data_IF_460072409805
#
_entry.id   IF_460072409805
#
_cell.length_a   1.000
_cell.length_b   1.000
_cell.length_c   1.000
_cell.angle_alpha   90.00
_cell.angle_beta   90.00
_cell.angle_gamma   90.00
#
_symmetry.space_group_name_H-M   'P 1'
#
loop_
_entity.id
_entity.type
_entity.pdbx_description
1 polymer ?
#
# COMPACT_ATOMS: atom_id res chain seq x y z
N UNK A 1 3.31 -11.15 -16.29
CA UNK A 1 3.78 -9.72 -15.94
C UNK A 1 2.86 -8.67 -16.30
N UNK A 2 1.84 -7.81 -15.56
CA UNK A 2 1.13 -6.60 -16.44
C UNK A 2 2.11 -5.17 -16.16
N UNK A 3 1.96 -4.32 -16.91
CA UNK A 3 2.75 -3.22 -16.60
C UNK A 3 1.68 -2.05 -16.79
N UNK A 4 1.36 -1.43 -15.35
CA UNK A 4 -0.03 -0.24 -15.53
C UNK A 4 0.80 0.87 -15.17
N UNK A 5 0.44 1.85 -16.01
CA UNK A 5 0.23 3.19 -16.10
C UNK A 5 -0.67 3.96 -15.71
N UNK A 6 -0.38 5.02 -14.59
CA UNK A 6 -1.89 5.78 -13.98
C UNK A 6 -1.33 7.00 -13.74
N UNK A 7 -2.35 7.95 -14.17
CA UNK A 7 -2.21 9.43 -13.38
C UNK A 7 -2.05 9.39 -12.21
N UNK A 8 -1.56 10.15 -11.55
CA UNK A 8 -1.63 10.56 -9.61
C UNK A 8 -2.89 10.79 -9.14
N UNK A 9 -3.79 11.56 -10.21
CA UNK A 9 -4.69 11.89 -9.99
C UNK A 9 -5.85 10.62 -9.65
N UNK A 10 -5.54 10.15 -11.17
CA UNK A 10 -6.66 8.04 -11.26
C UNK A 10 -6.36 7.20 -10.02
N UNK A 11 -4.78 7.37 -9.75
CA UNK A 11 -4.65 6.47 -8.52
C UNK A 11 -5.57 7.25 -7.09
N UNK A 12 -5.34 8.46 -6.61
CA UNK A 12 -6.24 8.75 -5.71
C UNK A 12 -7.69 9.09 -5.97
N UNK A 13 -8.30 8.99 -6.87
CA UNK A 13 -10.03 8.65 -7.04
C UNK A 13 -10.16 7.14 -6.94
N UNK A 14 -9.16 6.09 -7.17
CA UNK A 14 -9.90 4.97 -7.17
C UNK A 14 -9.81 4.70 -5.38
N UNK A 15 -8.13 5.37 -4.92
CA UNK A 15 -7.58 5.09 -3.24
C UNK A 15 -9.21 5.90 -2.56
N UNK A 16 -9.87 7.28 -3.10
CA UNK A 16 -10.68 7.79 -2.46
C UNK A 16 -12.13 7.25 -2.52
N UNK A 17 -12.22 6.30 -3.78
CA UNK A 17 -13.53 5.92 -4.57
C UNK A 17 -13.88 4.08 -3.29
N UNK A 18 -12.06 3.65 -2.50
CA UNK A 18 -12.17 2.29 -2.41
C UNK A 18 -12.18 2.68 -0.71
N UNK A 19 -12.38 4.02 -0.06
CA UNK A 19 -12.27 4.44 1.28
C UNK A 19 -11.17 3.77 1.60
N UNK A 20 -9.51 4.04 0.80
CA UNK A 20 -8.19 3.89 1.24
C UNK A 20 -7.90 5.00 1.96
N UNK A 21 -8.24 6.40 1.81
CA UNK A 21 -7.60 7.60 2.05
C UNK A 21 -8.41 7.88 3.39
N UNK A 22 -7.74 8.34 4.45
CA UNK A 22 -7.99 8.46 6.03
C UNK A 22 -9.02 10.02 5.64
N UNK A 23 -9.95 9.86 6.06
CA UNK A 23 -11.06 11.50 6.00
C UNK A 23 -10.64 12.48 6.47
N UNK A 24 -9.72 12.30 7.61
CA UNK A 24 -8.40 13.40 7.52
C UNK A 24 -7.56 14.24 6.66
N UNK A 25 -7.60 13.33 5.59
CA UNK A 25 -6.78 13.83 4.18
C UNK A 25 -7.70 14.15 2.90
N UNK A 26 -7.95 15.73 3.31
CA UNK A 26 -8.96 16.43 2.04
C UNK A 26 -8.00 17.36 1.01
N UNK A 27 -8.21 17.29 -0.02
CA UNK A 27 -7.11 17.58 -0.96
C UNK A 27 -6.31 17.05 -1.03
N UNK A 28 -5.57 16.24 -2.36
CA UNK A 28 -4.11 15.89 -2.79
C UNK A 28 -4.33 16.39 -4.31
N UNK A 29 -3.22 17.22 -4.12
CA UNK A 29 -2.85 17.41 -5.22
C UNK A 29 -1.45 17.17 -6.39
N UNK A 30 -1.07 17.20 -7.21
CA UNK A 30 0.38 16.65 -7.73
C UNK A 30 0.61 17.88 -8.48
N UNK A 31 2.21 18.37 -8.29
CA UNK A 31 2.58 19.37 -8.67
C UNK A 31 4.48 18.52 -9.15
N UNK A 32 4.49 18.45 -10.31
CA UNK A 32 5.85 17.32 -11.06
C UNK A 32 5.82 15.83 -10.38
N UNK A 33 6.98 15.93 -9.51
CA UNK A 33 7.26 14.98 -8.34
C UNK A 33 6.65 14.90 -6.92
N UNK A 34 6.10 15.88 -6.74
CA UNK A 34 5.43 16.16 -4.94
C UNK A 34 4.13 15.84 -5.44
N UNK A 35 3.50 15.67 -4.25
CA UNK A 35 2.01 14.99 -3.63
C UNK A 35 1.98 16.43 -2.72
N UNK A 36 1.16 17.16 -2.68
CA UNK A 36 0.44 18.07 -1.83
C UNK A 36 -0.93 17.68 -1.21
N UNK A 37 -0.96 17.08 0.34
CA UNK A 37 -1.81 16.62 0.94
C UNK A 37 -2.31 17.98 1.72
N UNK A 38 -3.83 18.17 2.21
CA UNK A 38 -4.21 19.11 3.11
C UNK A 38 -4.65 17.93 4.48
N UNK A 39 -4.52 18.30 5.29
CA UNK A 39 -4.57 17.05 6.57
C UNK A 39 -5.58 17.74 7.68
N UNK A 40 -6.79 17.64 7.87
CA UNK A 40 -7.69 17.61 9.13
C UNK A 40 -7.07 17.40 10.46
N UNK A 41 -7.07 18.46 11.33
CA UNK A 41 -6.76 18.42 12.02
C UNK A 41 -7.56 18.29 13.39
N UNK A 42 -7.54 17.68 14.05
CA UNK A 42 -8.72 18.01 15.74
C UNK A 42 -8.31 18.98 16.45
N UNK A 43 -7.68 19.86 16.05
CA UNK A 43 -6.85 21.04 17.15
C UNK A 43 -7.70 22.27 16.89
N UNK A 44 -8.02 23.36 18.20
CA UNK A 44 -8.75 24.20 17.86
C UNK A 44 -8.05 25.98 17.67
N UNK A 45 -7.06 25.55 17.45
CA UNK A 45 -6.09 26.17 16.79
C UNK A 45 -5.80 26.23 15.19
N UNK A 46 -5.41 25.24 14.80
CA UNK A 46 -4.89 24.55 13.40
C UNK A 46 -6.05 23.20 13.43
N UNK A 47 -7.06 23.65 12.28
CA UNK A 47 -7.58 22.80 11.30
C UNK A 47 -7.10 22.42 10.29
N UNK A 48 -6.21 22.18 9.56
CA UNK A 48 -5.93 21.91 8.65
C UNK A 48 -4.35 22.09 8.59
N UNK A 49 -3.51 21.48 8.21
CA UNK A 49 -2.08 21.50 7.75
C UNK A 49 -1.66 20.74 5.88
N UNK A 50 -1.39 21.97 5.60
CA UNK A 50 -0.48 21.31 4.25
C UNK A 50 1.16 20.62 4.27
N UNK A 51 0.60 19.07 4.05
CA UNK A 51 2.14 18.69 3.94
C UNK A 51 2.25 18.24 2.37
N UNK A 52 3.53 18.43 2.12
CA UNK A 52 4.08 17.99 1.04
C UNK A 52 5.12 16.96 0.96
N UNK A 53 4.74 15.52 0.59
CA UNK A 53 5.57 14.46 0.32
C UNK A 53 6.03 14.27 -1.02
N UNK A 54 7.40 13.87 -1.45
CA UNK A 54 7.80 13.23 -2.46
C UNK A 54 8.25 11.55 -2.73
N UNK A 55 7.68 10.92 -3.49
CA UNK A 55 8.24 9.97 -3.55
C UNK A 55 9.83 9.19 -3.56
N UNK A 56 9.49 8.69 -2.83
CA UNK A 56 11.25 8.30 -2.33
C UNK A 56 11.99 7.09 -3.04
N UNK A 57 10.66 5.82 -2.91
CA UNK A 57 10.72 4.43 -3.51
C UNK A 57 9.70 3.50 -3.38
N UNK A 58 10.35 2.26 -4.19
CA UNK A 58 9.37 0.92 -3.50
C UNK A 58 10.51 0.28 -3.47
N UNK A 59 10.03 -0.50 -1.91
CA UNK A 59 10.98 -1.91 -1.98
C UNK A 59 10.03 -2.59 -0.92
N UNK A 60 10.93 -3.74 -1.84
CA UNK A 60 9.70 -5.43 -0.80
C UNK A 60 7.76 -4.85 -0.91
N UNK A 61 7.57 -4.57 -1.52
CA UNK A 61 5.90 -4.41 -1.30
C UNK A 61 5.65 -3.25 -0.56
N UNK A 62 6.27 -2.24 -0.61
CA UNK A 62 6.18 -0.98 0.27
C UNK A 62 6.88 0.54 -0.20
N UNK A 63 6.19 1.28 -0.90
CA UNK A 63 6.12 2.53 -0.91
C UNK A 63 6.73 3.76 0.14
N UNK A 64 7.75 4.30 -0.08
CA UNK A 64 8.34 5.23 0.63
C UNK A 64 7.76 6.60 0.14
N UNK A 65 7.69 7.43 0.92
CA UNK A 65 7.48 9.05 0.53
C UNK A 65 7.84 9.36 1.80
N UNK A 66 8.81 10.85 0.79
CA UNK A 66 9.58 11.55 1.64
C UNK A 66 9.20 13.13 1.98
N UNK A 67 8.66 13.17 3.60
CA UNK A 67 8.32 14.70 3.63
C UNK A 67 9.54 16.09 3.33
N UNK A 68 8.78 16.55 2.12
CA UNK A 68 9.71 17.95 1.80
C UNK A 68 9.07 18.53 2.32
N UNK A 69 10.68 18.88 3.53
CA UNK A 69 10.85 19.72 4.38
C UNK A 69 10.70 21.57 4.54
N UNK A 70 9.34 22.08 3.95
CA UNK A 70 9.50 22.84 4.69
C UNK A 70 9.51 23.89 5.52
N UNK A 71 10.33 25.00 5.54
CA UNK A 71 10.54 25.87 7.58
C UNK A 71 9.38 25.81 8.37
N UNK A 72 7.87 25.50 7.45
CA UNK A 72 6.72 25.30 8.43
C UNK A 72 6.77 24.22 9.08
N UNK A 73 7.28 22.96 8.34
CA UNK A 73 7.30 21.49 8.86
C UNK A 73 8.06 21.40 9.84
N UNK A 74 9.31 21.90 10.47
CA UNK A 74 10.23 22.36 10.85
C UNK A 74 9.71 22.95 12.15
N UNK A 75 8.95 23.65 12.35
CA UNK A 75 7.87 24.37 13.14
C UNK A 75 7.18 23.32 14.11
N UNK A 76 6.24 22.14 13.39
CA UNK A 76 5.51 21.31 13.79
C UNK A 76 6.00 20.01 13.91
N UNK A 77 7.27 19.41 14.09
CA UNK A 77 8.01 18.30 14.21
C UNK A 77 6.62 17.43 15.11
N UNK A 78 6.99 18.06 16.03
CA UNK A 78 5.69 17.57 17.57
C UNK A 78 4.26 17.66 17.20
N UNK A 79 4.08 17.95 15.94
CA UNK A 79 2.41 18.34 15.57
C UNK A 79 2.46 16.95 14.60
N UNK A 80 3.34 16.29 13.71
CA UNK A 80 3.58 15.40 12.68
C UNK A 80 3.48 13.74 13.86
N UNK A 81 4.12 14.17 14.61
CA UNK A 81 4.00 13.39 15.68
C UNK A 81 2.70 12.37 16.16
N UNK A 82 1.89 13.90 16.43
CA UNK A 82 0.69 14.16 17.08
C UNK A 82 -0.41 13.26 16.19
N UNK A 83 -0.06 14.04 14.90
CA UNK A 83 -1.28 13.25 13.37
C UNK A 83 -0.90 12.04 13.07
N UNK A 84 0.41 11.42 13.35
CA UNK A 84 0.75 9.86 13.07
C UNK A 84 0.17 9.25 14.22
N UNK A 85 0.32 9.85 15.20
CA UNK A 85 -0.82 9.18 16.33
C UNK A 85 -2.30 9.47 15.93
N UNK A 86 -2.66 9.92 15.85
CA UNK A 86 -4.29 10.00 15.02
C UNK A 86 -4.61 9.23 14.14
N UNK A 87 -4.08 9.58 13.27
CA UNK A 87 -3.88 8.66 12.18
C UNK A 87 -4.02 6.94 12.09
N UNK A 88 -3.55 6.38 13.49
CA UNK A 88 -3.64 5.35 13.46
C UNK A 88 -2.66 4.37 11.92
N UNK A 89 -1.89 5.01 11.48
CA UNK A 89 -1.32 4.45 10.26
C UNK A 89 -1.13 2.67 10.09
N UNK A 90 -1.11 2.53 10.78
CA UNK A 90 -0.74 0.72 11.28
C UNK A 90 -1.84 0.06 10.52
N UNK A 91 -3.17 0.67 10.75
CA UNK A 91 -4.63 -0.11 10.71
C UNK A 91 -4.32 0.24 9.29
N UNK A 92 -3.97 1.06 8.34
CA UNK A 92 -4.14 1.52 7.15
C UNK A 92 -2.80 1.03 6.03
N UNK A 93 -1.85 0.28 6.72
CA UNK A 93 -0.85 -0.13 5.71
C UNK A 93 0.37 0.42 6.05
N UNK A 94 0.23 1.47 7.21
CA UNK A 94 1.38 2.92 7.11
C UNK A 94 2.08 2.51 8.09
N UNK A 95 4.01 3.43 8.48
CA UNK A 95 4.98 3.24 8.77
C UNK A 95 5.12 4.51 9.06
N UNK A 96 5.74 5.45 10.08
CA UNK A 96 5.42 6.61 10.00
C UNK A 96 7.55 6.67 10.29
N UNK A 97 8.68 7.02 9.96
CA UNK A 97 9.71 6.81 10.34
C UNK A 97 10.25 8.72 9.52
N UNK A 98 10.07 9.63 10.75
CA UNK A 98 10.68 10.97 10.04
C UNK A 98 12.07 11.05 9.40
N UNK A 99 11.84 11.34 8.54
CA UNK A 99 10.83 12.53 7.52
C UNK A 99 10.45 11.54 6.54
N UNK A 100 10.18 10.32 6.95
CA UNK A 100 9.67 9.43 5.56
C UNK A 100 8.32 8.23 6.42
N UNK A 101 7.68 8.58 5.41
CA UNK A 101 5.93 7.35 5.54
C UNK A 101 6.33 6.40 4.62
N UNK A 102 6.60 5.25 4.91
CA UNK A 102 6.17 3.85 4.22
C UNK A 102 4.87 3.65 4.52
N UNK A 103 4.35 2.96 3.53
CA UNK A 103 3.16 2.14 3.35
C UNK A 103 2.95 0.87 2.33
N UNK A 104 2.59 -0.20 3.20
CA UNK A 104 2.39 -1.70 2.38
C UNK A 104 1.39 -1.46 1.29
N UNK A 105 1.72 -1.13 0.29
CA UNK A 105 0.85 -1.51 -0.85
C UNK A 105 0.36 -2.59 -1.11
N UNK A 106 1.32 -3.79 -1.34
CA UNK A 106 1.29 -4.84 -1.22
C UNK A 106 0.04 -5.99 -0.11
N UNK A 107 0.34 -5.38 0.98
CA UNK A 107 -1.06 -5.67 1.76
C UNK A 107 -2.03 -5.02 1.77
N UNK A 108 -2.92 -4.24 1.12
CA UNK A 108 -3.45 -3.30 0.66
C UNK A 108 -4.22 -3.82 -0.44
N UNK A 109 -3.02 -4.43 -1.76
CA UNK A 109 -3.10 -4.95 -3.30
C UNK A 109 -3.96 -6.27 -2.72
N UNK A 110 -3.56 -7.03 -1.81
CA UNK A 110 -3.87 -8.69 -1.74
C UNK A 110 -5.03 -8.55 -1.14
N UNK A 111 -5.79 -7.43 -0.31
CA UNK A 111 -7.04 -7.21 -0.05
C UNK A 111 -8.11 -7.62 -0.70
N UNK A 112 -7.64 -7.13 -1.88
CA UNK A 112 -8.98 -6.39 -3.21
C UNK A 112 -8.74 -7.94 -3.93
N UNK A 113 -7.24 -7.54 -4.81
CA UNK A 113 -7.03 -8.84 -5.89
C UNK A 113 -5.74 -9.72 -5.26
N UNK A 114 -6.63 -10.99 -5.07
CA UNK A 114 -6.18 -12.36 -4.57
C UNK A 114 -5.29 -12.71 -6.13
N UNK A 115 -3.91 -13.04 -5.73
CA UNK A 115 -3.13 -12.98 -6.81
C UNK A 115 -2.08 -12.21 -7.10
N UNK A 116 -2.25 -11.65 -6.66
CA UNK A 116 -1.26 -10.26 -7.47
C UNK A 116 -0.42 -8.85 -6.39
N UNK A 117 0.67 -9.21 -6.71
CA UNK A 117 1.68 -8.40 -6.07
C UNK A 117 2.32 -7.43 -7.10
N UNK A 118 2.65 -6.15 -6.05
CA UNK A 118 3.04 -4.84 -6.96
C UNK A 118 4.74 -5.50 -6.50
N UNK A 119 5.67 -5.56 -8.15
CA UNK A 119 6.74 -5.64 -8.53
C UNK A 119 7.92 -4.92 -8.09
N UNK A 120 7.50 -3.89 -8.84
CA UNK A 120 8.40 -2.36 -9.27
C UNK A 120 7.50 -1.35 -9.12
N UNK A 121 7.49 -0.12 -8.24
CA UNK A 121 6.31 1.03 -8.46
C UNK A 121 7.33 2.20 -8.42
N UNK A 122 7.02 2.97 -9.59
CA UNK A 122 8.13 4.26 -10.11
C UNK A 122 7.20 5.23 -10.32
N UNK A 123 7.33 6.96 -9.65
CA UNK A 123 6.68 7.84 -10.04
C UNK A 123 7.86 8.69 -10.73
N UNK A 124 6.55 9.37 -11.86
CA UNK A 124 7.70 10.04 -12.66
C UNK A 124 6.49 11.21 -13.70
N UNK A 125 6.96 12.22 -13.61
CA UNK A 125 6.15 13.28 -14.20
C UNK A 125 4.57 12.97 -14.11
N UNK A 126 4.00 12.89 -12.96
CA UNK A 126 3.07 12.87 -12.38
C UNK A 126 2.00 11.24 -12.23
N UNK A 127 2.74 10.28 -13.15
CA UNK A 127 2.62 9.26 -13.55
C UNK A 127 3.21 8.15 -12.45
N UNK A 128 2.15 7.05 -11.92
CA UNK A 128 2.69 6.37 -11.24
C UNK A 128 2.54 4.52 -12.19
N UNK A 129 4.19 4.28 -12.66
CA UNK A 129 4.61 3.73 -13.47
C UNK A 129 4.66 2.19 -11.93
N UNK A 130 3.23 1.02 -12.96
CA UNK A 130 3.18 -0.38 -12.05
C UNK A 130 3.43 -1.48 -12.40
N UNK A 131 4.69 -2.37 -12.08
CA UNK A 131 4.89 -3.58 -12.51
C UNK A 131 4.13 -4.56 -11.69
N UNK A 132 3.33 -5.81 -12.07
CA UNK A 132 3.05 -6.31 -11.37
C UNK A 132 3.30 -7.96 -11.74
N UNK A 133 3.50 -8.63 -10.58
CA UNK A 133 4.21 -10.09 -10.51
C UNK A 133 2.68 -11.10 -9.94
N UNK A 134 2.85 -12.04 -11.06
CA UNK A 134 1.30 -12.97 -10.35
C UNK A 134 2.35 -13.91 -9.38
N UNK A 135 2.63 -14.72 -8.48
CA UNK A 135 2.83 -15.92 -7.58
C UNK A 135 2.55 -16.33 -8.27
N UNK A 136 3.36 -17.42 -9.62
CA UNK A 136 3.23 -18.55 -10.36
C UNK A 136 2.88 -19.39 -9.13
N UNK A 137 1.17 -20.30 -9.36
CA UNK A 137 0.54 -21.14 -8.98
C UNK A 137 1.32 -22.01 -8.32
N UNK A 138 2.44 -22.37 -7.08
CA UNK A 138 3.31 -23.41 -6.84
C UNK A 138 2.69 -24.80 -7.32
N UNK A 139 2.74 -25.41 -8.37
CA UNK A 139 2.29 -26.66 -8.61
C UNK A 139 2.43 -27.38 -7.08
N UNK A 140 0.89 -28.06 -7.65
CA UNK A 140 1.14 -28.76 -6.02
C UNK A 140 2.14 -30.36 -6.49
N UNK A 141 3.16 -30.31 -5.85
CA UNK A 141 3.98 -31.51 -6.66
C UNK A 141 2.79 -32.77 -6.29
N UNK A 142 2.01 -33.26 -7.86
CA UNK A 142 1.51 -34.52 -7.62
C UNK A 142 2.42 -35.63 -7.56
N UNK A 143 2.94 -36.00 -6.11
CA UNK A 143 3.91 -36.45 -5.45
C UNK A 143 2.93 -37.53 -4.68
N UNK A 144 1.97 -38.35 -4.46
CA UNK A 144 1.83 -39.75 -4.04
C UNK A 144 0.96 -40.70 -4.52
N UNK A 145 1.55 -41.96 -4.65
CA UNK A 145 1.42 -42.94 -5.52
C UNK A 145 0.16 -43.47 -5.47
N UNK A 146 -0.32 -44.10 -7.04
CA UNK A 146 -1.48 -45.06 -7.60
C UNK A 146 -0.68 -46.13 -7.04
N UNK A 147 -1.15 -47.23 -5.97
CA UNK A 147 -1.15 -48.65 -5.57
C UNK A 147 -2.59 -48.71 -5.98
N UNK A 148 -2.88 -49.13 -7.04
CA UNK A 148 -3.71 -50.02 -7.42
C UNK A 148 -2.85 -51.75 -7.41
N UNK A 149 -3.31 -52.85 -6.61
CA UNK A 149 -2.88 -53.83 -6.88
C UNK A 149 -4.27 -54.75 -5.48
N UNK A 150 -4.67 -55.80 -6.35
CA UNK A 150 -5.93 -56.99 -5.81
C UNK A 150 -5.63 -57.34 -4.88
N UNK A 151 -6.61 -57.65 -4.42
CA UNK A 151 -6.62 -58.97 -2.95
C UNK A 151 -8.00 -59.25 -3.10
N UNK A 152 -9.11 -59.91 -3.49
CA UNK A 152 -10.21 -61.24 -3.08
C UNK A 152 -10.02 -61.83 -2.18
N UNK A 153 -10.74 -62.36 -1.13
CA UNK A 153 -11.56 -63.30 -0.92
C UNK A 153 -11.48 -63.35 1.32
N UNK A 154 -12.54 -64.13 1.58
CA UNK A 154 -12.58 -64.99 2.38
C UNK A 154 -13.20 -64.14 4.35
N UNK A 155 -14.46 -63.96 4.15
CA UNK A 155 -14.78 -64.11 5.55
C UNK A 155 -14.52 -65.37 6.40
N UNK A 156 -14.79 -65.01 8.06
CA UNK A 156 -15.37 -66.16 8.16
C UNK A 156 -16.59 -65.85 9.00
N UNK A 157 -17.50 -66.86 9.15
CA UNK A 157 -18.85 -66.85 10.01
C UNK A 157 -18.09 -67.44 11.69
N UNK A 158 -18.35 -66.97 12.51
CA UNK A 158 -18.73 -67.69 13.75
C UNK A 158 -19.72 -66.75 14.72
#
# INVERSE_FOLDING_TARGET
>A
MAKIVLSADELFDILHANELIPDQVSEIDTEGDQIKLKVKTSWPVLKSIRVNVRFAGFDDGHIAFELVTNRLIDTFDWLVEKMVESLRLQDHGGRWEYPRLYVDVNRIVRGWIRGVDIDEMTFDDGHFHITTKHPSRKKASQDAPSDTDAGASCLPSV
#
